data_IF_452314776824
#
_entry.id   IF_452314776824
#
_cell.length_a   1.000
_cell.length_b   1.000
_cell.length_c   1.000
_cell.angle_alpha   90.00
_cell.angle_beta   90.00
_cell.angle_gamma   90.00
#
_symmetry.space_group_name_H-M   'P 1'
#
loop_
_entity.id
_entity.type
_entity.pdbx_description
1 polymer ?
#
# COMPACT_ATOMS: atom_id res chain seq x y z
N UNK A 1 -2.07 -20.93 23.37
CA UNK A 1 -1.76 -20.78 21.40
C UNK A 1 -2.66 -19.22 21.67
N UNK A 2 -1.30 -18.83 21.08
CA UNK A 2 -1.87 -17.32 21.22
C UNK A 2 -2.79 -16.39 20.09
N UNK A 3 -4.01 -16.29 20.26
CA UNK A 3 -4.99 -15.51 18.74
C UNK A 3 -4.39 -15.01 18.54
N UNK A 4 -3.79 -13.82 18.71
CA UNK A 4 -2.73 -13.06 17.84
C UNK A 4 -2.43 -13.82 16.54
N UNK A 5 -1.60 -14.69 17.33
CA UNK A 5 -0.81 -15.48 15.76
C UNK A 5 -1.27 -15.85 14.94
N UNK A 6 -2.43 -16.60 15.23
CA UNK A 6 -3.39 -17.12 14.19
C UNK A 6 -4.13 -15.91 13.37
N UNK A 7 -4.54 -14.41 13.92
CA UNK A 7 -4.87 -13.54 13.67
C UNK A 7 -3.53 -12.94 12.15
N UNK A 8 -2.41 -12.96 12.51
CA UNK A 8 -1.34 -12.09 11.77
C UNK A 8 -1.41 -13.05 10.43
N UNK A 9 -1.39 -14.17 10.55
CA UNK A 9 -0.90 -15.46 9.49
C UNK A 9 -2.45 -15.44 8.45
N UNK A 10 -3.47 -15.28 9.11
CA UNK A 10 -4.69 -14.83 8.28
C UNK A 10 -4.63 -13.64 7.46
N UNK A 11 -4.33 -12.89 8.23
CA UNK A 11 -4.32 -11.63 7.46
C UNK A 11 -3.05 -11.16 6.11
N UNK A 12 -2.29 -11.92 6.43
CA UNK A 12 -0.69 -12.38 5.72
C UNK A 12 -1.18 -13.06 3.95
N UNK A 13 -2.04 -13.97 4.64
CA UNK A 13 -2.27 -14.63 3.20
C UNK A 13 -3.46 -13.96 2.62
N UNK A 14 -4.38 -13.32 3.38
CA UNK A 14 -5.26 -12.75 2.88
C UNK A 14 -4.99 -11.70 1.99
N UNK A 15 -3.86 -10.67 2.29
CA UNK A 15 -3.52 -9.63 1.78
C UNK A 15 -2.07 -10.20 0.22
N UNK A 16 -1.70 -11.49 0.40
CA UNK A 16 -1.07 -12.25 -0.95
C UNK A 16 -2.38 -12.75 -1.56
N UNK A 17 -3.54 -13.16 -1.06
CA UNK A 17 -4.35 -13.59 -2.39
C UNK A 17 -5.27 -12.29 -2.76
N UNK A 18 -5.47 -11.50 -2.12
CA UNK A 18 -5.62 -10.52 -3.02
C UNK A 18 -5.01 -9.32 -3.75
N UNK A 19 -3.68 -9.61 -3.43
CA UNK A 19 -2.58 -8.78 -3.90
C UNK A 19 -2.05 -9.64 -5.44
N UNK A 20 -1.96 -11.25 -5.58
CA UNK A 20 -2.28 -11.72 -6.89
C UNK A 20 -3.89 -11.69 -7.84
N UNK A 21 -5.18 -10.98 -7.33
CA UNK A 21 -6.06 -10.75 -8.01
C UNK A 21 -6.00 -8.91 -8.68
N UNK A 22 -5.09 -8.59 -7.87
CA UNK A 22 -5.44 -6.90 -8.48
C UNK A 22 -3.85 -6.61 -9.59
N UNK A 23 -4.41 -6.38 -10.50
CA UNK A 23 -3.44 -5.70 -11.39
C UNK A 23 -3.78 -4.39 -12.15
N UNK A 24 -3.14 -3.27 -11.40
CA UNK A 24 -3.64 -2.03 -11.55
C UNK A 24 -2.58 -0.92 -10.95
N UNK A 25 -2.02 -0.27 -12.01
CA UNK A 25 -1.02 0.97 -11.92
C UNK A 25 -1.54 1.82 -10.85
N UNK A 26 -2.31 2.28 -10.47
CA UNK A 26 -2.66 2.47 -9.27
C UNK A 26 -2.83 2.37 -7.58
N UNK A 27 -2.88 1.10 -7.56
CA UNK A 27 -2.66 0.11 -6.07
C UNK A 27 -0.89 -0.37 -6.38
N UNK A 28 -0.53 -0.16 -5.07
CA UNK A 28 0.72 -0.96 -5.07
C UNK A 28 1.01 -2.33 -5.35
N UNK A 29 1.85 -2.96 -5.90
CA UNK A 29 1.56 -3.92 -6.17
C UNK A 29 3.05 -4.73 -4.85
N UNK A 30 2.54 -5.95 -4.35
CA UNK A 30 3.19 -7.21 -4.11
C UNK A 30 4.12 -7.94 -4.81
N UNK A 31 5.17 -7.28 -4.54
CA UNK A 31 6.22 -8.36 -5.53
C UNK A 31 6.85 -9.80 -5.39
N UNK A 32 6.66 -10.07 -4.04
CA UNK A 32 6.56 -11.78 -3.06
C UNK A 32 6.90 -11.50 -1.76
N UNK A 33 6.81 -12.43 -1.41
CA UNK A 33 6.85 -12.80 0.34
C UNK A 33 7.86 -13.37 0.88
N UNK A 34 8.22 -13.40 2.10
CA UNK A 34 8.81 -14.47 2.97
C UNK A 34 8.16 -14.68 4.27
N UNK A 35 8.67 -16.06 4.52
CA UNK A 35 7.70 -16.72 5.76
C UNK A 35 9.06 -17.52 6.27
N UNK A 36 9.42 -17.15 7.53
CA UNK A 36 9.94 -17.90 8.55
C UNK A 36 8.93 -18.61 9.43
N UNK A 37 8.39 -19.93 9.65
CA UNK A 37 7.69 -20.32 10.31
C UNK A 37 8.35 -20.59 11.87
N UNK A 38 9.79 -20.81 11.85
CA UNK A 38 10.58 -21.16 13.36
C UNK A 38 10.65 -19.95 13.97
N UNK A 39 10.91 -18.61 13.18
CA UNK A 39 11.36 -17.39 13.73
C UNK A 39 9.64 -16.68 14.14
N UNK A 40 8.78 -17.61 13.85
CA UNK A 40 6.93 -16.88 13.16
C UNK A 40 7.22 -15.69 12.99
N UNK A 41 8.35 -15.27 11.18
CA UNK A 41 8.64 -13.99 10.67
C UNK A 41 7.59 -14.10 9.04
N UNK A 42 6.57 -13.29 9.41
CA UNK A 42 6.04 -12.85 7.91
C UNK A 42 6.94 -11.90 6.94
N UNK A 43 7.07 -11.61 5.91
CA UNK A 43 7.26 -10.11 5.15
C UNK A 43 6.83 -10.52 3.77
N UNK A 44 5.66 -8.67 3.47
CA UNK A 44 5.60 -9.05 2.21
C UNK A 44 6.59 -7.75 1.91
N UNK A 45 6.80 -8.22 0.68
CA UNK A 45 7.52 -7.08 -0.33
C UNK A 45 6.94 -6.59 -1.20
N UNK A 46 6.86 -5.04 -1.07
CA UNK A 46 6.37 -4.17 -2.22
C UNK A 46 7.10 -3.36 -3.37
N UNK A 47 6.56 -3.62 -4.22
CA UNK A 47 7.55 -2.07 -5.22
C UNK A 47 7.96 -1.12 -4.46
N UNK A 48 8.64 -0.13 -4.79
CA UNK A 48 9.30 1.32 -4.03
C UNK A 48 8.58 2.17 -4.60
N UNK A 49 8.50 3.12 -3.38
CA UNK A 49 7.68 4.31 -3.58
C UNK A 49 8.46 5.07 -3.12
N UNK A 50 9.15 5.57 -4.06
CA UNK A 50 10.68 6.20 -3.41
C UNK A 50 10.65 7.83 -2.63
N UNK A 51 9.19 8.56 -2.58
CA UNK A 51 8.59 9.74 -2.57
C UNK A 51 8.07 9.41 -0.87
N UNK A 52 7.73 8.04 -0.61
CA UNK A 52 7.13 7.61 0.75
C UNK A 52 5.22 7.81 0.48
N UNK A 53 4.98 8.41 1.70
CA UNK A 53 3.25 9.02 1.91
C UNK A 53 3.32 9.77 1.42
N UNK A 54 2.03 10.11 0.90
CA UNK A 54 1.21 11.50 0.25
C UNK A 54 1.54 12.32 1.56
N UNK A 55 1.47 11.96 2.65
CA UNK A 55 1.16 12.69 4.26
C UNK A 55 2.20 13.34 4.31
N UNK A 56 3.40 12.43 4.47
CA UNK A 56 5.05 12.92 4.20
C UNK A 56 5.52 13.58 3.62
N UNK A 57 4.79 13.82 2.31
CA UNK A 57 4.87 15.18 1.02
C UNK A 57 4.43 16.27 1.31
N UNK A 58 2.97 15.72 2.46
CA UNK A 58 2.34 17.85 2.38
C UNK A 58 3.57 18.00 3.43
N UNK A 59 3.09 17.34 4.68
CA UNK A 59 3.13 17.64 5.74
C UNK A 59 4.33 17.98 6.55
N UNK A 60 5.54 16.96 6.38
CA UNK A 60 6.65 16.49 7.04
C UNK A 60 7.98 17.54 5.81
N UNK A 61 7.80 17.05 4.80
CA UNK A 61 9.10 17.16 3.91
C UNK A 61 8.43 18.53 3.06
N UNK A 62 7.32 18.63 3.01
CA UNK A 62 6.56 20.09 2.17
C UNK A 62 7.50 19.92 0.89
N UNK A 63 7.59 19.26 -0.11
CA UNK A 63 7.76 18.89 -1.54
C UNK A 63 7.48 19.92 -2.17
N UNK A 64 8.54 20.29 -2.86
CA UNK A 64 7.93 21.72 -3.83
C UNK A 64 6.81 20.90 -4.84
N UNK A 65 7.35 19.74 -5.38
CA UNK A 65 6.36 19.60 -6.68
C UNK A 65 4.82 19.62 -6.31
N UNK A 66 4.88 19.30 -4.86
CA UNK A 66 3.39 19.32 -3.89
C UNK A 66 3.22 20.63 -4.21
N UNK A 67 3.83 21.66 -4.53
CA UNK A 67 3.19 22.87 -3.94
C UNK A 67 2.13 23.55 -5.53
N UNK A 68 2.79 22.28 -6.91
CA UNK A 68 1.96 22.77 -7.78
C UNK A 68 0.22 22.36 -8.27
N UNK A 69 -0.10 22.92 -7.93
CA UNK A 69 -1.50 22.26 -7.88
C UNK A 69 -2.30 20.74 -9.06
N UNK A 70 -1.51 20.95 -10.05
CA UNK A 70 -1.84 19.95 -11.28
C UNK A 70 -1.21 19.05 -11.19
N UNK A 71 -0.34 19.13 -9.94
CA UNK A 71 0.39 17.58 -9.83
C UNK A 71 -0.25 17.04 -8.09
N UNK A 72 -0.81 17.81 -7.68
CA UNK A 72 -2.01 17.49 -6.72
C UNK A 72 -3.72 17.06 -7.00
N UNK A 73 -3.65 17.46 -8.18
CA UNK A 73 -5.00 17.20 -8.70
C UNK A 73 -4.89 15.40 -9.70
N UNK A 74 -3.42 15.35 -10.41
CA UNK A 74 -3.07 14.36 -10.93
C UNK A 74 -3.04 13.25 -9.90
N UNK A 75 -3.05 13.41 -8.68
CA UNK A 75 -2.40 12.50 -7.54
C UNK A 75 -3.67 12.00 -6.96
N UNK A 76 -4.85 13.10 -6.93
CA UNK A 76 -6.10 12.47 -6.55
C UNK A 76 -6.72 12.40 -7.82
N UNK A 77 -6.52 12.09 -9.09
CA UNK A 77 -7.36 11.56 -9.88
C UNK A 77 -6.69 10.26 -10.24
N UNK A 78 -5.18 10.07 -10.09
CA UNK A 78 -4.63 8.09 -9.33
C UNK A 78 -5.37 7.55 -8.55
N UNK A 79 -5.51 8.38 -7.14
CA UNK A 79 -6.47 7.64 -6.08
C UNK A 79 -8.04 7.76 -6.74
N UNK A 80 -8.31 8.28 -7.17
CA UNK A 80 -9.82 8.00 -7.86
C UNK A 80 -9.69 6.75 -8.71
N UNK A 81 -9.11 6.67 -9.54
CA UNK A 81 -9.34 5.50 -10.23
C UNK A 81 -8.44 4.31 -10.11
N UNK A 82 -7.40 4.57 -9.10
CA UNK A 82 -7.44 3.04 -7.94
C UNK A 82 -8.62 2.63 -7.10
N UNK A 83 -9.61 3.85 -7.08
CA UNK A 83 -10.96 3.32 -6.38
C UNK A 83 -12.35 2.99 -7.20
N UNK A 84 -11.96 3.29 -8.05
CA UNK A 84 -12.69 2.73 -9.71
C UNK A 84 -12.35 1.30 -9.73
N UNK A 85 -11.36 0.91 -10.23
CA UNK A 85 -10.25 -0.47 -9.93
C UNK A 85 -11.12 -1.61 -9.32
N UNK A 86 -10.92 -1.11 -7.94
CA UNK A 86 -11.51 -2.05 -6.75
C UNK A 86 -12.85 -1.97 -6.77
N UNK A 87 -13.46 -1.27 -6.69
CA UNK A 87 -15.00 -0.95 -6.90
C UNK A 87 -15.61 -1.95 -7.89
N UNK A 88 -15.32 -1.78 -9.30
CA UNK A 88 -15.57 -1.85 -10.74
C UNK A 88 -15.34 -2.78 -11.72
N UNK A 89 -13.97 -3.23 -11.14
CA UNK A 89 -13.32 -3.93 -12.25
C UNK A 89 -12.76 -5.25 -11.15
N UNK A 90 -12.89 -5.63 -9.83
CA UNK A 90 -12.50 -6.47 -8.77
C UNK A 90 -13.52 -7.08 -9.01
N UNK A 91 -13.89 -8.89 -8.89
CA UNK A 91 -14.60 -10.04 -8.72
C UNK A 91 -14.51 -10.37 -7.40
N UNK A 92 -14.81 -10.89 -6.05
CA UNK A 92 -15.97 -9.91 -5.92
C UNK A 92 -15.01 -7.84 -5.74
N UNK A 93 -16.42 -7.14 -5.84
CA UNK A 93 -15.71 -5.73 -5.53
C UNK A 93 -15.13 -5.49 -4.03
N UNK A 94 -14.28 -4.84 -4.15
CA UNK A 94 -12.90 -4.50 -3.15
C UNK A 94 -13.29 -3.24 -2.61
N UNK A 95 -13.70 -3.33 -1.08
CA UNK A 95 -13.73 -2.00 -0.36
C UNK A 95 -12.48 -1.83 0.56
N UNK A 96 -11.42 -0.83 -0.17
CA UNK A 96 -10.33 -0.70 0.62
C UNK A 96 -10.24 -0.17 2.48
N UNK A 97 -11.55 0.45 2.79
CA UNK A 97 -11.90 0.70 3.92
C UNK A 97 -11.18 1.59 4.76
N UNK A 98 -9.49 2.03 4.52
CA UNK A 98 -8.81 2.69 5.27
C UNK A 98 -8.65 3.77 4.35
N UNK A 99 -8.94 5.06 3.42
CA UNK A 99 -8.01 6.01 2.75
C UNK A 99 -7.74 6.97 2.99
N UNK A 100 -6.99 7.19 3.29
CA UNK A 100 -6.46 8.54 4.08
C UNK A 100 -4.53 8.94 3.40
N UNK A 101 -4.59 10.16 3.57
CA UNK A 101 -2.84 10.06 3.02
C UNK A 101 -1.68 9.48 3.52
N UNK A 102 -1.56 8.74 4.47
CA UNK A 102 -0.82 7.90 4.65
C UNK A 102 -0.79 6.40 4.06
N UNK A 103 -1.69 6.25 3.64
CA UNK A 103 -1.63 5.21 2.79
C UNK A 103 -1.83 4.94 1.19
N UNK A 104 -1.60 6.11 0.97
CA UNK A 104 -1.34 6.98 -0.74
C UNK A 104 0.29 7.19 -0.72
N UNK A 105 0.82 6.01 -1.48
CA UNK A 105 2.24 6.27 -1.49
C UNK A 105 2.37 6.49 -3.14
N UNK A 106 4.18 7.41 -2.99
CA UNK A 106 3.79 7.93 -4.53
C UNK A 106 5.53 7.55 -4.62
N UNK A 107 5.77 7.30 -6.47
CA UNK A 107 6.60 6.50 -7.10
C UNK A 107 7.57 8.02 -6.85
N UNK A 108 8.97 7.52 -7.61
CA UNK A 108 9.83 8.29 -8.32
C UNK A 108 8.92 9.81 -9.24
N UNK A 109 7.97 9.48 -10.09
CA UNK A 109 7.32 10.49 -10.63
C UNK A 109 6.59 11.41 -10.08
N UNK A 110 6.26 11.35 -8.93
CA UNK A 110 4.70 11.43 -8.10
C UNK A 110 3.58 10.96 -8.39
N UNK A 111 3.56 9.60 -9.16
CA UNK A 111 2.11 8.69 -9.22
C UNK A 111 2.18 8.56 -7.85
N UNK A 112 1.08 8.69 -7.74
CA UNK A 112 0.08 8.02 -6.42
C UNK A 112 -0.73 6.50 -6.89
N UNK A 113 -0.08 5.72 -5.84
CA UNK A 113 -0.78 4.54 -5.49
C UNK A 113 -1.26 4.08 -4.60
N UNK A 114 -2.54 3.61 -4.13
CA UNK A 114 -3.33 2.89 -3.33
C UNK A 114 -2.34 1.55 -2.26
N UNK A 115 -1.96 1.62 -1.24
CA UNK A 115 -1.30 1.19 -0.38
C UNK A 115 -1.91 0.66 0.59
N UNK A 116 -1.57 -0.51 1.61
CA UNK A 116 -2.22 -0.70 2.67
C UNK A 116 -3.68 -1.17 3.11
N UNK A 117 -3.48 -2.38 2.17
CA UNK A 117 -4.97 -3.13 2.55
C UNK A 117 -5.52 -3.95 3.64
N UNK A 118 -4.85 -3.50 4.80
CA UNK A 118 -4.86 -3.64 6.04
C UNK A 118 -5.78 -3.64 6.51
N UNK A 119 -7.11 -4.17 6.44
CA UNK A 119 -8.22 -3.95 7.59
C UNK A 119 -7.70 -4.02 8.85
N UNK A 120 -8.33 -3.03 9.70
CA UNK A 120 -7.83 -2.49 10.86
C UNK A 120 -7.56 -3.44 11.94
N UNK A 121 -6.19 -3.05 12.37
CA UNK A 121 -6.17 -3.94 13.69
C UNK A 121 -4.59 -4.11 14.25
N UNK A 122 -3.32 -3.93 13.09
CA UNK A 122 -1.88 -4.12 13.72
C UNK A 122 -1.02 -3.63 12.84
N UNK A 123 0.40 -2.48 13.84
CA UNK A 123 1.25 -2.64 12.89
C UNK A 123 2.26 -3.98 12.55
N UNK A 124 2.01 -3.49 11.21
CA UNK A 124 3.40 -4.38 10.43
C UNK A 124 4.44 -3.40 10.46
N UNK A 125 5.18 -3.97 11.00
CA UNK A 125 7.11 -3.59 10.33
C UNK A 125 6.56 -3.87 8.83
N UNK A 126 5.99 -3.06 7.95
CA UNK A 126 6.19 -2.78 6.68
C UNK A 126 7.53 -2.73 6.67
N UNK A 127 8.09 -4.17 5.72
CA UNK A 127 9.83 -3.93 5.17
C UNK A 127 9.27 -3.25 4.52
N UNK A 128 9.28 -2.46 4.09
CA UNK A 128 9.72 -1.06 2.66
C UNK A 128 11.22 -1.81 2.58
N UNK A 129 11.79 -2.73 2.09
CA UNK A 129 13.06 -2.43 1.77
C UNK A 129 13.00 -2.91 0.26
N UNK A 130 13.81 -2.17 -0.70
CA UNK A 130 15.09 -1.63 -0.32
C UNK A 130 15.69 -0.34 -1.02
N UNK A 131 15.96 0.47 -0.08
CA UNK A 131 16.71 1.43 -0.06
C UNK A 131 17.96 1.09 0.98
N UNK A 132 18.83 0.01 0.32
CA UNK A 132 19.88 -0.08 0.48
C UNK A 132 20.97 1.13 0.11
N UNK A 133 21.14 1.62 1.58
CA UNK A 133 22.43 2.33 1.51
C UNK A 133 23.08 1.71 2.24
#
# INVERSE_FOLDING_TARGET
>A
MDSGSLQGEREFQNELLFSSKIDCKYIVSVMGFSSNPRKRRMLLIYELMENGSLQDCLFHKKSEELRNWDKRFSIALNIARGLEYLHHYCDPPIIHGDIKPSNILLDGGFNAKIGDFGWRGLRWRIIILLKVR
#
